data_IF_842185960957
#
_entry.id   IF_842185960957
#
_cell.length_a   1.000
_cell.length_b   1.000
_cell.length_c   1.000
_cell.angle_alpha   90.00
_cell.angle_beta   90.00
_cell.angle_gamma   90.00
#
_symmetry.space_group_name_H-M   'P 1'
#
loop_
_entity.id
_entity.type
_entity.pdbx_description
1 polymer ?
#
# COMPACT_ATOMS: atom_id res chain seq x y z
N UNK A 1 28.12 -30.85 68.27
CA UNK A 1 28.72 -30.74 67.68
C UNK A 1 28.78 -30.39 66.37
N UNK A 2 28.27 -29.23 65.75
CA UNK A 2 29.38 -28.12 64.56
C UNK A 2 29.34 -29.05 63.72
N UNK A 3 28.67 -28.05 62.60
CA UNK A 3 28.79 -28.14 61.34
C UNK A 3 28.03 -27.42 60.04
N UNK A 4 28.04 -26.44 60.16
CA UNK A 4 26.78 -25.47 58.69
C UNK A 4 27.93 -25.74 58.05
N UNK A 5 27.43 -26.04 56.90
CA UNK A 5 27.67 -25.87 55.73
C UNK A 5 26.93 -25.24 54.55
N UNK A 6 27.01 -23.84 54.14
CA UNK A 6 26.26 -23.30 53.56
C UNK A 6 26.35 -23.34 51.60
N UNK A 7 25.03 -23.98 51.59
CA UNK A 7 25.35 -23.68 50.30
C UNK A 7 24.77 -22.35 49.21
N UNK A 8 26.14 -22.31 48.85
CA UNK A 8 26.39 -21.03 48.05
C UNK A 8 25.12 -21.55 46.65
N UNK A 9 24.65 -19.99 46.82
CA UNK A 9 24.27 -19.59 45.97
C UNK A 9 24.15 -19.65 44.17
N UNK A 10 24.50 -20.51 43.38
CA UNK A 10 24.78 -20.61 41.99
C UNK A 10 23.77 -19.50 41.52
N UNK A 11 23.85 -18.51 41.40
CA UNK A 11 23.68 -17.02 39.79
C UNK A 11 22.79 -17.68 38.87
N UNK A 12 21.36 -17.26 39.29
CA UNK A 12 20.54 -17.36 37.92
C UNK A 12 21.74 -16.16 36.82
N UNK A 13 21.94 -16.95 36.03
CA UNK A 13 22.50 -16.04 35.03
C UNK A 13 21.49 -14.83 34.46
N UNK A 14 21.69 -13.93 34.60
CA UNK A 14 21.09 -12.84 33.73
C UNK A 14 21.06 -12.96 32.46
N UNK A 15 20.65 -13.83 31.60
CA UNK A 15 20.33 -13.39 30.10
C UNK A 15 19.57 -12.44 30.09
N UNK A 16 20.22 -10.96 30.40
CA UNK A 16 19.57 -9.95 29.79
C UNK A 16 18.95 -9.99 28.62
N UNK A 17 17.54 -10.12 28.19
CA UNK A 17 17.20 -9.95 27.01
C UNK A 17 17.65 -8.42 26.42
N UNK A 18 18.61 -8.34 25.57
CA UNK A 18 19.45 -7.39 24.65
C UNK A 18 18.33 -6.94 23.98
N UNK A 19 17.39 -6.14 24.74
CA UNK A 19 16.61 -5.05 24.05
C UNK A 19 17.25 -4.37 23.06
N UNK A 20 17.45 -4.80 21.91
CA UNK A 20 18.12 -3.92 20.44
C UNK A 20 17.46 -2.24 21.06
N UNK A 21 18.31 -1.78 21.02
CA UNK A 21 17.55 0.02 21.27
C UNK A 21 17.53 0.01 19.57
N UNK A 22 16.29 0.88 19.37
CA UNK A 22 16.03 1.23 18.56
C UNK A 22 16.62 2.22 17.33
N UNK A 23 17.60 1.35 16.46
CA UNK A 23 18.68 2.58 15.92
C UNK A 23 18.29 3.44 14.85
N UNK A 24 18.09 4.51 15.63
CA UNK A 24 17.67 5.72 15.00
C UNK A 24 18.41 6.01 13.87
N UNK A 25 17.76 5.41 12.61
CA UNK A 25 18.58 5.55 11.12
C UNK A 25 18.11 7.17 10.91
N UNK A 26 19.14 7.85 10.22
CA UNK A 26 18.80 9.53 9.67
C UNK A 26 17.89 9.09 8.10
N UNK A 27 16.68 10.02 8.19
CA UNK A 27 15.60 9.71 7.30
C UNK A 27 16.35 9.70 5.73
N UNK A 28 17.95 10.35 5.52
CA UNK A 28 18.21 10.19 4.46
C UNK A 28 18.95 9.04 3.76
N UNK A 29 19.47 8.15 4.96
CA UNK A 29 19.63 7.14 4.79
C UNK A 29 18.36 5.82 4.40
N UNK A 30 17.59 6.30 4.90
CA UNK A 30 16.39 5.41 4.80
C UNK A 30 15.42 5.64 3.79
N UNK A 31 16.15 7.11 3.36
CA UNK A 31 15.40 7.39 1.29
C UNK A 31 16.35 6.94 0.32
N UNK A 32 17.81 7.23 0.62
CA UNK A 32 18.64 6.70 -0.02
C UNK A 32 18.48 4.88 -0.19
N UNK A 33 18.06 4.12 0.62
CA UNK A 33 17.54 2.58 0.40
C UNK A 33 16.48 2.22 0.06
N UNK A 34 15.80 2.78 0.47
CA UNK A 34 14.09 2.55 -0.56
C UNK A 34 14.37 3.06 -1.67
N UNK A 35 14.93 4.08 -2.10
CA UNK A 35 14.63 4.65 -3.43
C UNK A 35 15.42 3.39 -4.34
N UNK A 36 16.45 3.23 -3.93
CA UNK A 36 17.70 2.11 -4.57
C UNK A 36 17.09 0.90 -4.60
N UNK A 37 16.44 0.91 -3.63
CA UNK A 37 15.56 -0.97 -4.11
C UNK A 37 14.68 -0.48 -4.83
N UNK A 38 13.32 0.54 -4.72
CA UNK A 38 12.20 0.88 -5.45
C UNK A 38 12.85 0.46 -6.99
N UNK A 39 14.47 1.38 -7.51
CA UNK A 39 14.13 1.03 -9.02
C UNK A 39 14.89 -0.09 -9.57
N UNK A 40 15.25 -0.85 -8.67
CA UNK A 40 15.22 -2.65 -8.94
C UNK A 40 14.08 -3.49 -8.74
N UNK A 41 13.24 -3.41 -7.86
CA UNK A 41 12.22 -3.88 -7.49
C UNK A 41 10.70 -3.56 -7.83
N UNK A 42 10.29 -2.38 -8.24
CA UNK A 42 9.22 -1.96 -8.49
C UNK A 42 8.12 -2.93 -9.63
N UNK A 43 7.17 -3.43 -8.63
CA UNK A 43 6.14 -3.84 -9.52
C UNK A 43 5.97 -3.33 -10.85
N UNK A 44 5.37 -3.45 -12.12
CA UNK A 44 5.24 -3.12 -13.36
C UNK A 44 3.68 -2.77 -13.50
N UNK A 45 3.37 -1.96 -12.93
CA UNK A 45 1.74 -1.16 -12.90
C UNK A 45 1.76 0.28 -13.83
N UNK A 46 0.20 0.07 -14.37
CA UNK A 46 0.23 1.18 -15.79
C UNK A 46 -0.02 2.34 -15.05
N UNK A 47 -0.31 2.84 -13.99
CA UNK A 47 -0.39 3.78 -13.13
C UNK A 47 0.92 4.34 -13.01
N UNK A 48 1.97 3.28 -12.68
CA UNK A 48 3.17 4.03 -12.31
C UNK A 48 4.18 4.23 -13.43
N UNK A 49 3.86 3.86 -14.65
CA UNK A 49 4.26 3.82 -16.12
C UNK A 49 5.09 5.55 -16.24
N UNK A 50 6.14 5.69 -16.79
CA UNK A 50 6.69 6.71 -16.94
C UNK A 50 5.31 8.42 -18.11
N UNK A 51 4.69 7.62 -18.69
CA UNK A 51 3.48 8.24 -19.58
C UNK A 51 2.61 8.07 -19.00
N UNK A 52 1.86 8.04 -17.69
CA UNK A 52 0.71 8.03 -16.53
C UNK A 52 0.39 9.52 -16.65
N UNK A 53 -0.55 9.75 -16.94
CA UNK A 53 -1.59 10.95 -16.76
C UNK A 53 -2.03 10.99 -15.95
N UNK A 54 -3.01 12.61 -15.33
CA UNK A 54 -3.38 12.37 -13.60
C UNK A 54 -4.56 11.74 -13.80
N UNK A 55 -5.24 11.44 -14.99
CA UNK A 55 -6.47 11.19 -14.95
C UNK A 55 -6.34 8.99 -14.08
N UNK A 56 -5.06 8.97 -14.91
CA UNK A 56 -5.26 7.19 -14.71
C UNK A 56 -4.67 7.12 -13.43
N UNK A 57 -3.88 7.80 -12.83
CA UNK A 57 -3.80 7.62 -11.45
C UNK A 57 -4.46 8.25 -10.04
N UNK A 58 -5.25 8.98 -10.41
CA UNK A 58 -6.94 9.53 -9.80
C UNK A 58 -8.26 8.21 -9.82
N UNK A 59 -8.15 7.53 -10.76
CA UNK A 59 -9.06 6.60 -11.29
C UNK A 59 -8.06 5.07 -10.38
N UNK A 60 -6.41 5.45 -10.56
CA UNK A 60 -6.20 4.09 -9.76
C UNK A 60 -6.38 4.00 -8.36
N UNK A 61 -5.95 5.12 -7.37
CA UNK A 61 -5.84 5.37 -6.32
C UNK A 61 -7.34 5.18 -5.70
N UNK A 62 -8.37 5.82 -6.32
CA UNK A 62 -9.45 5.52 -5.95
C UNK A 62 -9.95 4.23 -5.92
N UNK A 63 -9.77 3.23 -6.88
CA UNK A 63 -9.85 1.65 -7.24
C UNK A 63 -9.36 1.17 -5.96
N UNK A 64 -7.95 1.49 -5.36
CA UNK A 64 -6.83 0.53 -4.36
C UNK A 64 -7.34 0.90 -3.49
N UNK A 65 -7.87 1.65 -2.93
CA UNK A 65 -9.07 1.44 -1.39
C UNK A 65 -9.14 0.57 -1.11
N UNK A 66 -8.48 -0.24 -0.29
CA UNK A 66 -9.55 -1.81 0.58
C UNK A 66 -9.80 -2.92 -0.85
N UNK A 67 -9.21 -2.56 -1.90
CA UNK A 67 -9.33 -3.62 -3.11
C UNK A 67 -7.42 -4.24 -3.69
N UNK A 68 -7.44 -4.94 -3.75
CA UNK A 68 -6.10 -5.59 -3.97
C UNK A 68 -5.51 -5.36 -5.24
N UNK A 69 -4.37 -5.14 -5.57
CA UNK A 69 -4.02 -4.77 -6.97
C UNK A 69 -4.36 -5.53 -8.37
N UNK A 70 -4.28 -7.18 -7.85
CA UNK A 70 -4.69 -8.14 -9.04
C UNK A 70 -6.15 -7.93 -9.23
N UNK A 71 -7.17 -7.20 -8.61
CA UNK A 71 -8.57 -6.96 -8.77
C UNK A 71 -8.55 -5.66 -9.41
N UNK A 72 -7.93 -4.82 -9.30
CA UNK A 72 -7.90 -3.48 -9.99
C UNK A 72 -7.48 -3.42 -10.92
N UNK A 73 -5.95 -3.90 -11.80
CA UNK A 73 -5.51 -3.76 -12.64
C UNK A 73 -6.18 -3.95 -14.50
N UNK A 74 -6.71 -4.99 -14.12
CA UNK A 74 -8.04 -5.18 -15.09
C UNK A 74 -9.21 -4.79 -15.21
N UNK A 75 -9.41 -3.86 -13.98
CA UNK A 75 -11.12 -3.43 -14.36
C UNK A 75 -10.68 -1.55 -14.36
N UNK A 76 -9.29 -1.18 -13.79
CA UNK A 76 -8.73 0.09 -13.99
C UNK A 76 -8.60 0.36 -15.81
N UNK A 77 -7.76 -0.55 -16.23
CA UNK A 77 -7.83 -0.78 -17.97
C UNK A 77 -8.86 -0.92 -19.09
N UNK A 78 -10.47 -1.12 -18.38
CA UNK A 78 -11.07 -1.07 -19.06
C UNK A 78 -12.05 0.24 -18.67
N UNK A 79 -11.92 0.41 -17.76
CA UNK A 79 -12.65 1.58 -17.17
C UNK A 79 -11.49 3.02 -17.81
N UNK A 80 -10.58 3.15 -18.13
CA UNK A 80 -9.52 4.20 -19.19
C UNK A 80 -10.16 4.15 -20.88
N UNK A 81 -10.27 2.74 -21.46
CA UNK A 81 -10.26 1.94 -22.32
C UNK A 81 -12.07 2.92 -22.68
N UNK A 82 -12.94 2.69 -21.64
CA UNK A 82 -14.24 3.76 -21.66
C UNK A 82 -14.39 5.05 -21.60
N UNK A 83 -13.69 5.61 -20.83
CA UNK A 83 -13.22 7.04 -20.35
C UNK A 83 -11.93 7.46 -20.31
N UNK A 84 -11.37 7.97 -21.27
CA UNK A 84 -10.07 7.94 -21.52
C UNK A 84 -9.49 9.52 -20.74
N UNK A 85 -10.96 10.12 -20.47
CA UNK A 85 -10.72 11.46 -19.56
C UNK A 85 -11.90 11.62 -18.48
N UNK A 86 -11.80 12.75 -18.13
CA UNK A 86 -13.05 12.85 -16.74
C UNK A 86 -13.94 13.44 -17.43
N UNK A 87 -13.67 14.66 -18.84
CA UNK A 87 -14.86 14.68 -19.32
C UNK A 87 -15.86 13.86 -20.01
N UNK A 88 -15.08 12.25 -20.76
CA UNK A 88 -15.85 11.35 -21.00
C UNK A 88 -16.77 10.36 -20.28
N UNK A 89 -16.07 10.28 -19.16
CA UNK A 89 -16.59 9.45 -17.68
C UNK A 89 -17.98 10.93 -17.40
N UNK A 90 -17.86 12.20 -17.49
CA UNK A 90 -18.91 12.67 -17.11
C UNK A 90 -20.16 12.81 -18.08
N UNK A 91 -19.56 12.36 -19.44
CA UNK A 91 -21.08 12.59 -20.18
C UNK A 91 -21.89 11.22 -20.38
N UNK A 92 -21.70 10.26 -19.88
CA UNK A 92 -22.64 9.12 -19.16
C UNK A 92 -22.88 9.28 -17.97
N UNK A 93 -24.12 8.78 -17.88
CA UNK A 93 -25.34 9.01 -16.36
C UNK A 93 -24.28 8.40 -15.37
N UNK A 94 -24.21 8.74 -14.73
CA UNK A 94 -23.56 8.43 -13.41
C UNK A 94 -23.84 6.77 -12.71
N UNK A 95 -25.26 5.72 -13.46
CA UNK A 95 -25.39 4.31 -13.44
C UNK A 95 -24.63 3.85 -14.17
N UNK A 96 -23.62 4.31 -15.62
CA UNK A 96 -22.57 3.61 -16.03
C UNK A 96 -21.57 3.21 -15.48
N UNK A 97 -21.03 4.37 -14.73
CA UNK A 97 -19.94 4.43 -13.88
C UNK A 97 -19.99 3.53 -12.23
N UNK A 98 -21.11 3.20 -12.11
CA UNK A 98 -21.38 2.34 -11.13
C UNK A 98 -21.76 0.56 -11.20
N UNK A 99 -22.12 0.57 -12.79
CA UNK A 99 -22.73 -0.97 -13.93
C UNK A 99 -20.90 -1.32 -14.22
N UNK A 100 -19.64 -0.04 -14.60
CA UNK A 100 -18.22 -0.18 -14.64
C UNK A 100 -17.61 -0.82 -13.44
N UNK A 101 -17.83 -0.27 -12.27
CA UNK A 101 -17.63 -0.27 -10.99
C UNK A 101 -17.37 -1.92 -10.76
N UNK A 102 -18.70 -2.46 -11.11
CA UNK A 102 -19.37 -3.90 -10.93
C UNK A 102 -18.97 -4.33 -9.24
N UNK A 103 -17.95 -5.08 -9.09
CA UNK A 103 -17.44 -5.92 -8.07
C UNK A 103 -16.50 -5.39 -7.06
N UNK A 104 -15.87 -4.16 -7.55
CA UNK A 104 -14.54 -3.55 -6.40
C UNK A 104 -15.41 -3.13 -5.41
N UNK A 105 -16.40 -3.88 -5.08
CA UNK A 105 -16.80 -3.07 -3.72
C UNK A 105 -17.22 -1.58 -3.85
N UNK A 106 -18.09 -1.06 -2.52
CA UNK A 106 -18.45 0.17 -2.22
C UNK A 106 -18.66 1.19 -3.47
N UNK A 107 -19.72 0.44 -4.29
CA UNK A 107 -20.19 1.61 -5.50
C UNK A 107 -19.94 2.98 -5.13
N UNK A 108 -20.33 3.10 -4.19
CA UNK A 108 -20.35 4.92 -3.89
C UNK A 108 -18.90 5.40 -4.59
N UNK A 109 -17.89 4.81 -3.96
CA UNK A 109 -16.43 5.30 -5.02
C UNK A 109 -16.73 5.71 -6.24
N UNK A 110 -17.02 5.06 -7.20
CA UNK A 110 -17.61 5.01 -8.39
C UNK A 110 -18.37 6.53 -8.89
N UNK A 111 -19.79 6.57 -7.98
CA UNK A 111 -20.55 7.82 -8.12
C UNK A 111 -19.98 9.06 -7.53
N UNK A 112 -18.93 9.01 -6.47
CA UNK A 112 -17.95 10.34 -6.60
C UNK A 112 -16.95 10.26 -7.17
N UNK A 113 -16.29 9.57 -7.89
CA UNK A 113 -15.27 9.79 -8.97
C UNK A 113 -15.94 10.42 -10.05
N UNK A 114 -17.28 10.25 -10.61
CA UNK A 114 -18.06 10.77 -11.76
C UNK A 114 -18.46 11.89 -11.58
N UNK A 115 -18.66 12.34 -10.09
CA UNK A 115 -19.41 13.77 -9.86
C UNK A 115 -18.13 14.80 -9.78
N UNK A 116 -16.93 14.00 -9.42
CA UNK A 116 -15.78 15.05 -9.29
C UNK A 116 -15.04 15.91 -10.09
#
# INVERSE_FOLDING_TARGET
>A
MHGATEHGATEHGATGDGASEPVAVAPEVLHRRVLAWYEVAARDLPWRAADRDAWGVLVSEVMLQQTPVARVLPAWRRWLERWPTPAALAADPPGEAVRAWDRLGYPRRALRLHAA
#
